data_IF_968885805105
#
_entry.id   IF_968885805105
#
_cell.length_a   1.000
_cell.length_b   1.000
_cell.length_c   1.000
_cell.angle_alpha   90.00
_cell.angle_beta   90.00
_cell.angle_gamma   90.00
#
_symmetry.space_group_name_H-M   'P 1'
#
loop_
_entity.id
_entity.type
_entity.pdbx_description
1 polymer ?
#
# COMPACT_ATOMS: atom_id res chain seq x y z
N UNK A 1 -11.53 19.72 18.93
CA UNK A 1 -12.98 18.25 19.38
C UNK A 1 -14.21 18.64 19.67
N UNK A 2 -14.77 19.19 20.78
CA UNK A 2 -15.74 19.48 21.21
C UNK A 2 -16.58 20.84 21.06
N UNK A 3 -15.41 21.82 20.86
CA UNK A 3 -16.08 23.19 20.54
C UNK A 3 -16.56 22.62 19.07
N UNK A 4 -15.93 22.00 17.49
CA UNK A 4 -16.35 22.16 16.39
C UNK A 4 -17.66 21.17 16.68
N UNK A 5 -17.68 20.38 17.39
CA UNK A 5 -18.56 19.32 17.10
C UNK A 5 -20.15 19.90 17.91
N UNK A 6 -19.99 20.86 19.09
CA UNK A 6 -21.22 21.47 19.74
C UNK A 6 -21.27 22.78 18.36
N UNK A 7 -20.59 23.56 17.79
CA UNK A 7 -20.71 24.22 17.16
C UNK A 7 -21.53 23.62 15.39
N UNK A 8 -21.24 22.30 15.49
CA UNK A 8 -21.93 21.45 14.53
C UNK A 8 -23.52 21.38 14.97
N UNK A 9 -23.67 20.69 15.50
CA UNK A 9 -24.82 20.11 16.66
C UNK A 9 -25.67 21.12 16.66
N UNK A 10 -25.59 22.69 16.68
CA UNK A 10 -26.08 24.14 16.73
C UNK A 10 -27.04 24.33 15.34
N UNK A 11 -26.46 23.87 14.37
CA UNK A 11 -27.07 23.44 12.85
C UNK A 11 -27.61 22.63 12.13
N UNK A 12 -27.03 21.48 13.09
CA UNK A 12 -27.73 19.41 13.14
C UNK A 12 -27.87 18.96 13.84
N UNK A 13 -29.04 19.16 14.42
CA UNK A 13 -29.47 18.70 15.58
C UNK A 13 -30.64 17.23 15.37
N UNK A 14 -29.85 16.49 14.94
CA UNK A 14 -31.43 15.00 14.31
C UNK A 14 -30.49 13.99 15.24
N UNK A 15 -31.83 13.03 15.33
CA UNK A 15 -32.03 11.34 15.62
C UNK A 15 -30.86 10.74 14.38
N UNK A 16 -30.60 11.75 13.43
CA UNK A 16 -29.54 10.50 12.32
C UNK A 16 -28.24 11.35 12.68
N UNK A 17 -27.87 12.26 13.20
CA UNK A 17 -26.43 13.06 13.51
C UNK A 17 -26.14 11.82 15.14
N UNK A 18 -27.48 11.95 15.90
CA UNK A 18 -26.84 11.08 17.35
C UNK A 18 -26.29 9.47 16.75
N UNK A 19 -27.27 8.97 15.71
CA UNK A 19 -26.84 7.26 15.17
C UNK A 19 -25.65 7.32 14.59
N UNK A 20 -25.35 8.51 13.53
CA UNK A 20 -24.81 8.00 12.45
C UNK A 20 -23.87 8.85 12.07
N UNK A 21 -23.34 10.10 13.04
CA UNK A 21 -22.54 10.94 12.63
C UNK A 21 -21.75 10.60 13.73
N UNK A 22 -19.68 10.82 13.24
CA UNK A 22 -19.25 10.81 14.25
C UNK A 22 -18.05 12.18 13.63
N UNK A 23 -17.28 12.35 14.52
CA UNK A 23 -15.77 13.10 13.80
C UNK A 23 -14.91 12.69 13.73
N UNK A 24 -14.13 12.98 12.72
CA UNK A 24 -12.83 12.82 12.70
C UNK A 24 -12.14 13.61 13.12
N UNK A 25 -10.69 14.11 12.82
CA UNK A 25 -9.29 14.89 12.95
C UNK A 25 -8.40 14.55 12.27
N UNK A 26 -8.96 15.92 11.07
CA UNK A 26 -7.77 15.80 9.66
C UNK A 26 -6.62 16.58 10.39
N UNK A 27 -5.57 16.23 9.64
CA UNK A 27 -4.35 17.04 10.27
C UNK A 27 -3.68 17.22 8.80
N UNK A 28 -3.25 18.71 8.34
CA UNK A 28 -2.64 18.83 7.00
C UNK A 28 -1.50 19.65 7.25
N UNK A 29 -0.25 18.52 7.16
CA UNK A 29 0.86 20.19 7.07
C UNK A 29 1.38 20.40 5.69
N UNK A 30 1.69 21.88 5.96
CA UNK A 30 2.10 22.36 4.70
C UNK A 30 3.94 22.54 4.84
N UNK A 31 4.30 21.75 3.47
CA UNK A 31 5.72 21.42 3.00
C UNK A 31 6.10 22.22 2.82
N UNK A 32 6.10 23.50 2.94
CA UNK A 32 6.93 24.82 3.07
C UNK A 32 7.18 25.42 3.67
N UNK A 33 6.08 25.92 4.94
CA UNK A 33 6.04 26.42 5.75
C UNK A 33 5.71 25.24 7.54
N UNK A 34 6.23 24.41 7.19
CA UNK A 34 5.77 23.10 8.28
C UNK A 34 4.29 23.77 9.25
N UNK A 35 3.47 24.40 8.56
CA UNK A 35 2.94 24.84 9.53
C UNK A 35 1.17 23.63 9.15
N UNK A 36 1.09 23.22 10.72
CA UNK A 36 0.20 22.03 11.05
C UNK A 36 -0.84 22.49 11.10
N UNK A 37 -2.31 22.48 10.21
CA UNK A 37 -3.64 22.45 10.29
C UNK A 37 -4.50 21.58 10.71
N UNK A 38 -5.37 21.80 11.85
CA UNK A 38 -5.86 20.76 12.46
C UNK A 38 -7.55 21.24 12.45
N UNK A 39 -8.17 20.00 11.37
CA UNK A 39 -9.28 20.39 11.63
C UNK A 39 -10.52 19.07 11.87
N UNK A 40 -11.90 19.33 12.28
CA UNK A 40 -12.82 18.40 13.11
C UNK A 40 -13.85 17.90 12.44
N UNK A 41 -13.85 17.34 11.33
CA UNK A 41 -15.20 17.67 10.60
C UNK A 41 -15.79 16.16 11.09
N UNK A 42 -17.14 16.87 10.79
CA UNK A 42 -18.65 16.18 11.10
C UNK A 42 -18.50 14.47 9.74
N UNK A 43 -18.49 13.41 9.61
CA UNK A 43 -19.20 12.78 9.11
C UNK A 43 -19.61 11.50 9.22
N UNK A 44 -20.87 10.95 8.16
CA UNK A 44 -21.71 9.79 8.56
C UNK A 44 -21.15 8.66 8.09
N UNK A 45 -19.95 8.45 7.22
CA UNK A 45 -19.53 6.82 6.77
C UNK A 45 -18.00 6.71 6.43
N UNK A 46 -17.32 6.03 6.77
CA UNK A 46 -15.52 5.54 5.91
C UNK A 46 -15.84 5.54 4.48
N UNK A 47 -15.19 5.99 3.95
CA UNK A 47 -14.35 5.44 2.92
C UNK A 47 -13.08 4.43 3.35
N UNK A 48 -13.27 3.44 3.18
CA UNK A 48 -11.82 2.55 3.62
C UNK A 48 -11.60 2.70 1.78
N UNK A 49 -9.93 2.72 1.84
CA UNK A 49 -8.90 1.87 0.33
C UNK A 49 -9.39 0.29 0.46
N UNK A 50 -9.94 -0.17 -0.85
CA UNK A 50 -9.43 -1.38 -1.16
C UNK A 50 -7.74 -1.68 -1.01
N UNK A 51 -7.35 -2.20 -0.33
CA UNK A 51 -5.57 -2.91 -0.07
C UNK A 51 -5.64 -3.72 -1.62
N UNK A 52 -4.40 -3.35 -2.65
CA UNK A 52 -4.16 -3.63 -3.85
C UNK A 52 -3.61 -4.95 -3.38
N UNK A 53 -3.66 -6.07 -3.79
CA UNK A 53 -2.68 -7.25 -3.98
C UNK A 53 -1.08 -6.49 -4.08
N UNK A 54 -0.19 -7.46 -3.77
CA UNK A 54 1.21 -6.76 -3.87
C UNK A 54 1.17 -7.61 -5.63
N UNK A 55 1.82 -6.59 -6.78
CA UNK A 55 1.98 -7.27 -8.12
C UNK A 55 2.95 -8.04 -7.72
N UNK A 56 2.49 -9.16 -8.47
CA UNK A 56 3.79 -10.44 -8.51
C UNK A 56 4.10 -11.06 -9.74
N UNK A 57 4.92 -11.06 -10.04
CA UNK A 57 5.02 -12.16 -11.37
C UNK A 57 5.74 -13.35 -11.05
N UNK A 58 4.76 -14.18 -11.67
CA UNK A 58 5.51 -16.05 -11.74
C UNK A 58 6.11 -16.17 -12.64
N UNK A 59 7.73 -16.56 -12.20
CA UNK A 59 8.81 -16.67 -13.10
C UNK A 59 8.84 -18.34 -12.57
N UNK A 60 9.38 -19.51 -13.97
CA UNK A 60 9.72 -20.66 -13.92
C UNK A 60 11.39 -20.46 -14.28
N UNK A 61 12.08 -20.96 -13.53
CA UNK A 61 13.60 -20.92 -13.86
C UNK A 61 13.69 -22.49 -13.81
N UNK A 62 14.18 -22.75 -15.31
CA UNK A 62 15.04 -23.78 -15.23
C UNK A 62 16.69 -24.04 -15.66
N UNK A 63 17.36 -25.01 -15.13
CA UNK A 63 18.46 -25.41 -14.48
C UNK A 63 18.72 -25.36 -15.87
N UNK A 64 20.54 -25.31 -15.94
CA UNK A 64 20.97 -26.00 -17.57
C UNK A 64 20.98 -27.17 -17.16
N UNK A 65 21.25 -28.26 -16.25
CA UNK A 65 21.34 -29.53 -16.33
C UNK A 65 20.39 -30.08 -16.39
N UNK A 66 18.87 -29.16 -16.69
CA UNK A 66 17.79 -30.16 -16.83
C UNK A 66 17.70 -31.44 -17.81
N UNK A 67 17.21 -32.46 -17.70
CA UNK A 67 16.10 -32.84 -16.71
C UNK A 67 16.93 -33.41 -15.09
N UNK A 68 18.33 -33.55 -14.81
CA UNK A 68 18.82 -33.76 -13.67
C UNK A 68 18.58 -33.15 -12.02
N UNK A 69 18.18 -31.80 -12.43
CA UNK A 69 17.62 -30.42 -11.47
C UNK A 69 16.01 -30.13 -12.52
N UNK A 70 15.30 -30.20 -11.06
CA UNK A 70 13.93 -29.76 -11.42
C UNK A 70 13.79 -28.16 -11.70
N UNK A 71 12.97 -28.11 -12.64
CA UNK A 71 12.17 -26.58 -12.28
C UNK A 71 11.67 -25.73 -11.05
N UNK A 72 11.94 -24.94 -11.18
CA UNK A 72 11.66 -24.00 -9.96
C UNK A 72 10.18 -23.07 -10.33
N UNK A 73 9.24 -23.10 -9.45
CA UNK A 73 8.81 -21.85 -9.56
C UNK A 73 8.53 -20.80 -8.60
N UNK A 74 8.44 -19.70 -9.04
CA UNK A 74 8.88 -18.67 -8.20
C UNK A 74 8.26 -17.56 -8.41
N UNK A 75 7.30 -17.29 -7.27
CA UNK A 75 6.80 -15.73 -7.37
C UNK A 75 7.49 -15.02 -7.32
N UNK A 76 7.98 -13.63 -7.40
CA UNK A 76 8.71 -12.48 -7.14
C UNK A 76 7.25 -11.37 -6.72
N UNK A 77 7.49 -10.42 -5.58
CA UNK A 77 6.94 -9.36 -5.85
C UNK A 77 7.95 -8.65 -5.92
N UNK A 78 6.93 -8.01 -7.33
CA UNK A 78 7.64 -6.15 -7.64
C UNK A 78 6.60 -5.06 -7.91
N UNK A 79 7.41 -4.04 -7.69
CA UNK A 79 6.25 -3.24 -7.77
C UNK A 79 5.73 -2.79 -9.36
N UNK A 80 4.35 -2.00 -9.18
CA UNK A 80 4.16 -1.85 -10.58
C UNK A 80 4.64 -1.20 -11.80
N UNK A 81 5.93 -0.29 -11.83
CA UNK A 81 6.69 0.39 -12.40
C UNK A 81 8.09 -0.17 -12.44
N UNK A 82 8.25 -1.56 -11.69
CA UNK A 82 9.79 -2.17 -11.43
C UNK A 82 10.27 -2.07 -13.16
N UNK A 83 11.73 -2.14 -13.23
CA UNK A 83 12.59 -2.73 -14.36
C UNK A 83 12.72 -4.15 -14.71
N UNK A 84 12.67 -4.84 -15.77
CA UNK A 84 13.61 -6.22 -15.85
C UNK A 84 14.92 -6.33 -14.29
N UNK A 85 15.72 -5.43 -14.80
CA UNK A 85 16.56 -5.60 -13.90
C UNK A 85 16.95 -5.50 -12.18
N UNK A 86 15.63 -4.76 -11.99
CA UNK A 86 14.84 -5.13 -10.83
C UNK A 86 14.35 -6.12 -10.42
N UNK A 87 13.59 -7.07 -11.22
CA UNK A 87 12.87 -8.17 -10.85
C UNK A 87 14.25 -9.61 -10.67
N UNK A 88 14.86 -8.86 -11.84
CA UNK A 88 16.42 -9.78 -12.03
C UNK A 88 17.00 -10.01 -10.70
N UNK A 89 17.80 -9.06 -10.27
CA UNK A 89 17.95 -8.54 -8.65
C UNK A 89 17.37 -9.44 -7.85
N UNK A 90 15.97 -9.03 -7.66
CA UNK A 90 15.07 -9.87 -6.83
C UNK A 90 14.92 -11.35 -6.88
N UNK A 91 14.76 -11.70 -8.27
CA UNK A 91 14.98 -13.52 -8.53
C UNK A 91 16.38 -14.21 -8.19
N UNK A 92 17.53 -13.21 -8.53
CA UNK A 92 19.00 -14.08 -7.90
C UNK A 92 18.74 -14.16 -6.19
N UNK A 93 18.59 -12.91 -5.74
CA UNK A 93 18.26 -12.66 -4.09
C UNK A 93 17.32 -13.89 -3.41
N UNK A 94 16.50 -14.09 -4.03
CA UNK A 94 15.67 -14.92 -3.40
C UNK A 94 15.94 -16.62 -4.14
N UNK A 95 17.06 -17.00 -5.15
CA UNK A 95 17.04 -18.16 -6.00
C UNK A 95 18.98 -18.62 -4.86
N UNK A 96 19.35 -17.21 -4.13
CA UNK A 96 20.71 -17.76 -3.36
C UNK A 96 21.34 -17.89 -4.04
N UNK A 97 21.47 -17.13 -5.71
CA UNK A 97 22.83 -17.60 -6.96
C UNK A 97 22.96 -16.11 -7.31
N UNK A 98 24.38 -15.91 -8.40
CA UNK A 98 24.72 -14.96 -8.38
C UNK A 98 24.31 -14.94 -9.72
N UNK A 99 24.32 -14.01 -10.80
CA UNK A 99 24.43 -13.60 -11.86
C UNK A 99 25.26 -13.85 -13.22
N UNK A 100 26.65 -14.52 -11.95
CA UNK A 100 27.95 -14.79 -12.82
C UNK A 100 27.69 -16.24 -12.89
N UNK A 101 26.55 -16.88 -12.20
CA UNK A 101 26.43 -18.69 -12.76
C UNK A 101 26.04 -18.63 -13.83
N UNK A 102 25.46 -17.41 -14.67
CA UNK A 102 25.10 -17.62 -16.16
C UNK A 102 25.91 -18.42 -16.69
N UNK A 103 25.86 -19.64 -17.38
CA UNK A 103 26.80 -19.96 -18.44
C UNK A 103 27.00 -19.05 -19.66
N UNK A 104 27.68 -19.20 -20.72
CA UNK A 104 27.80 -17.97 -21.71
C UNK A 104 26.98 -18.49 -22.53
#
# INVERSE_FOLDING_TARGET
AQEAWEGHLKRNNSRIVELFQFQIRSEVECPVCHNVSVTFDPIMYLSLPVPKPPHSVSLTVVPFDYPKSPMSKIDVAVPKGATFEELEQKLWEQLQRKPADLPP
#
